data_IF_290291124784
#
_entry.id   IF_290291124784
#
_cell.length_a   1.000
_cell.length_b   1.000
_cell.length_c   1.000
_cell.angle_alpha   90.00
_cell.angle_beta   90.00
_cell.angle_gamma   90.00
#
_symmetry.space_group_name_H-M   'P 1'
#
loop_
_entity.id
_entity.type
_entity.pdbx_description
1 polymer ?
#
# COMPACT_ATOMS: atom_id res chain seq x y z
N UNK A 1 -5.68 -19.54 -1.12
CA UNK A 1 -4.76 -18.02 -0.73
C UNK A 1 -4.29 -18.12 0.20
N UNK A 2 -3.34 -17.57 0.60
CA UNK A 2 -2.56 -16.87 1.90
C UNK A 2 -3.61 -15.70 2.87
N UNK A 3 -4.46 -15.16 2.11
CA UNK A 3 -5.51 -14.20 2.94
C UNK A 3 -6.65 -15.24 3.66
N UNK A 4 -7.08 -16.13 2.84
CA UNK A 4 -8.09 -17.29 3.44
C UNK A 4 -7.15 -18.01 4.80
N UNK A 5 -6.03 -18.41 4.71
CA UNK A 5 -5.57 -19.24 5.94
C UNK A 5 -5.03 -18.12 7.24
N UNK A 6 -5.73 -16.80 6.80
CA UNK A 6 -5.51 -15.60 7.78
C UNK A 6 -6.72 -15.07 8.41
N UNK A 7 -7.73 -16.03 7.96
CA UNK A 7 -9.91 -15.50 8.13
C UNK A 7 -9.68 -15.57 9.01
N UNK A 8 -9.24 -15.89 10.33
CA UNK A 8 -9.59 -16.68 11.03
C UNK A 8 -9.33 -15.98 12.26
N UNK A 9 -7.76 -15.32 11.94
CA UNK A 9 -7.12 -14.27 13.05
C UNK A 9 -8.08 -13.58 13.51
N UNK A 10 -7.51 -13.26 15.06
CA UNK A 10 -8.01 -12.14 15.43
C UNK A 10 -6.87 -10.36 15.40
N UNK A 11 -5.85 -10.76 15.05
CA UNK A 11 -5.06 -9.20 15.17
C UNK A 11 -4.04 -9.96 13.77
N UNK A 12 -3.88 -8.95 13.04
CA UNK A 12 -3.01 -9.18 11.62
C UNK A 12 -1.96 -7.84 11.47
N UNK A 13 -0.98 -8.11 11.26
CA UNK A 13 0.06 -7.11 10.44
C UNK A 13 0.36 -7.97 9.47
N UNK A 14 -0.09 -6.82 8.11
CA UNK A 14 0.35 -6.64 6.45
C UNK A 14 1.03 -5.87 6.45
N UNK A 15 2.35 -5.68 7.22
CA UNK A 15 3.33 -4.90 6.45
C UNK A 15 4.50 -5.22 5.56
N UNK A 16 4.96 -5.27 4.03
CA UNK A 16 5.66 -5.59 3.46
C UNK A 16 6.30 -4.72 2.28
N UNK A 17 7.57 -4.57 2.20
CA UNK A 17 8.46 -3.49 1.31
C UNK A 17 7.76 -3.66 0.26
N UNK A 18 7.90 -4.59 -0.44
CA UNK A 18 7.62 -4.17 -2.20
C UNK A 18 7.44 -5.88 -2.91
N UNK A 19 6.26 -6.33 -2.85
CA UNK A 19 6.23 -7.91 -3.91
C UNK A 19 3.96 -8.07 -3.38
N UNK A 20 3.58 -7.27 -3.10
CA UNK A 20 2.17 -7.80 -2.58
C UNK A 20 1.34 -8.12 -3.97
N UNK A 21 2.07 -8.57 -4.83
CA UNK A 21 0.81 -9.10 -6.05
C UNK A 21 0.18 -10.01 -5.37
N UNK A 22 0.60 -10.81 -4.20
CA UNK A 22 0.54 -12.14 -3.93
C UNK A 22 -1.34 -11.65 -3.13
N UNK A 23 -1.67 -10.58 -2.47
CA UNK A 23 -2.34 -10.17 -1.41
C UNK A 23 -3.29 -9.43 -2.77
N UNK A 24 -2.74 -8.69 -3.26
CA UNK A 24 -4.13 -7.75 -4.34
C UNK A 24 -4.51 -9.42 -5.43
N UNK A 25 -3.96 -10.26 -5.33
CA UNK A 25 -4.65 -11.41 -6.30
C UNK A 25 -5.99 -12.14 -5.20
N UNK A 26 -5.22 -12.02 -3.68
CA UNK A 26 -5.62 -12.91 -2.83
C UNK A 26 -7.65 -12.02 -2.85
N UNK A 27 -6.59 -10.60 -3.27
CA UNK A 27 -8.30 -9.36 -2.73
C UNK A 27 -9.85 -10.08 -3.78
N UNK A 28 -8.98 -10.51 -4.75
CA UNK A 28 -10.24 -11.26 -5.76
C UNK A 28 -10.76 -12.23 -5.14
N UNK A 29 -10.22 -13.22 -4.56
CA UNK A 29 -11.26 -14.21 -3.57
C UNK A 29 -12.16 -13.95 -2.66
N UNK A 30 -11.90 -13.10 -2.13
CA UNK A 30 -12.78 -12.23 -1.37
C UNK A 30 -12.97 -12.81 0.36
N UNK A 31 -11.98 -13.44 0.69
CA UNK A 31 -12.04 -13.81 2.05
C UNK A 31 -12.74 -13.15 2.99
N UNK A 32 -13.35 -13.29 3.91
CA UNK A 32 -13.92 -12.89 4.99
C UNK A 32 -13.80 -13.18 6.13
N UNK A 33 -13.02 -11.76 7.24
CA UNK A 33 -12.43 -11.64 8.41
C UNK A 33 -13.33 -11.60 9.55
N UNK A 34 -14.11 -12.74 9.76
CA UNK A 34 -14.98 -12.80 10.52
C UNK A 34 -14.23 -12.54 12.24
N UNK A 35 -13.65 -12.57 12.50
CA UNK A 35 -12.95 -12.55 13.86
C UNK A 35 -12.14 -11.60 14.24
N UNK A 36 -11.82 -10.75 13.08
CA UNK A 36 -10.55 -10.16 12.77
C UNK A 36 -11.03 -8.17 13.69
N UNK A 37 -10.29 -8.22 15.35
CA UNK A 37 -10.27 -6.97 15.88
C UNK A 37 -9.52 -6.20 15.57
N UNK A 38 -8.08 -6.57 15.36
CA UNK A 38 -6.98 -5.58 15.18
C UNK A 38 -6.42 -5.84 14.15
N UNK A 39 -5.86 -4.92 12.91
CA UNK A 39 -5.14 -4.71 11.73
C UNK A 39 -4.38 -3.74 11.48
N UNK A 40 -2.84 -4.11 11.58
CA UNK A 40 -1.95 -2.85 10.58
C UNK A 40 -1.91 -2.98 9.60
N UNK A 41 -1.57 -2.43 8.37
CA UNK A 41 -1.54 -2.26 7.14
C UNK A 41 -0.40 -1.07 6.80
N UNK A 42 0.80 -1.31 5.96
CA UNK A 42 1.75 0.05 5.68
C UNK A 42 1.26 0.55 4.19
N UNK A 43 1.65 0.84 3.68
CA UNK A 43 1.66 2.36 2.49
C UNK A 43 0.57 1.44 0.93
N UNK A 44 1.22 -0.17 0.91
CA UNK A 44 0.39 -0.48 -0.27
C UNK A 44 -1.18 -0.68 -0.53
N UNK A 45 -1.64 -0.47 0.83
CA UNK A 45 -2.68 -0.51 1.43
C UNK A 45 -4.13 1.05 0.81
N UNK A 46 -3.30 2.36 0.68
CA UNK A 46 -3.69 3.31 0.36
C UNK A 46 -3.09 3.54 -1.79
N UNK A 47 -2.17 2.48 -1.95
CA UNK A 47 -2.81 1.92 -3.36
C UNK A 47 -3.46 2.23 -4.13
N UNK A 48 -3.77 1.72 -5.36
CA UNK A 48 -4.98 1.97 -6.35
C UNK A 48 -6.53 2.33 -5.89
N UNK A 49 -6.29 3.76 -5.61
CA UNK A 49 -7.67 4.70 -5.00
C UNK A 49 -8.02 3.46 -3.88
N UNK A 50 -7.15 3.18 -2.76
CA UNK A 50 -7.14 2.35 -1.74
C UNK A 50 -8.14 1.19 -1.41
N UNK A 51 -8.18 0.47 -3.14
CA UNK A 51 -8.45 -0.67 -2.82
C UNK A 51 -7.99 -2.15 -1.89
N UNK A 52 -6.93 -1.89 -1.05
CA UNK A 52 -6.63 -2.64 -0.13
C UNK A 52 -7.32 -1.91 1.03
N UNK A 53 -7.49 -1.12 1.58
CA UNK A 53 -8.08 -0.42 2.67
C UNK A 53 -9.55 -0.36 2.75
N UNK A 54 -10.22 -0.34 1.53
CA UNK A 54 -11.48 -0.38 1.94
C UNK A 54 -12.40 -2.16 1.49
N UNK A 55 -11.25 -2.61 0.93
CA UNK A 55 -11.51 -4.30 1.15
C UNK A 55 -11.32 -4.69 2.35
N UNK A 56 -10.47 -4.53 3.12
CA UNK A 56 -10.76 -4.84 5.02
C UNK A 56 -11.34 -4.27 5.81
N UNK A 57 -12.01 -2.79 5.55
CA UNK A 57 -12.99 -2.27 6.07
C UNK A 57 -14.90 -2.98 5.77
N UNK A 58 -14.66 -3.37 4.53
CA UNK A 58 -15.79 -4.09 4.01
C UNK A 58 -15.72 -5.49 4.53
N UNK A 59 -14.84 -6.55 4.62
CA UNK A 59 -14.48 -7.77 5.14
C UNK A 59 -14.24 -7.88 6.05
N UNK A 60 -14.20 -7.16 7.24
CA UNK A 60 -13.71 -7.22 8.99
C UNK A 60 -15.10 -6.68 9.36
N UNK A 61 -16.40 -7.50 9.66
CA UNK A 61 -17.58 -6.91 10.33
C UNK A 61 -17.51 -6.40 11.84
N UNK A 62 -16.07 -6.80 12.74
CA UNK A 62 -16.16 -6.76 13.91
C UNK A 62 -14.96 -6.22 14.09
N UNK A 63 -14.43 -5.38 13.39
CA UNK A 63 -13.10 -4.68 13.25
C UNK A 63 -13.17 -3.36 14.49
N UNK A 64 -12.07 -3.54 15.63
CA UNK A 64 -12.26 -2.48 16.57
C UNK A 64 -11.14 -1.59 16.36
N UNK A 65 -9.90 -2.36 15.42
CA UNK A 65 -9.02 -0.82 15.38
C UNK A 65 -8.24 -1.30 14.76
N UNK A 66 -7.64 0.04 13.67
CA UNK A 66 -7.17 -0.06 12.35
C UNK A 66 -5.59 0.61 12.90
N UNK A 67 -4.53 0.52 12.50
CA UNK A 67 -3.77 1.15 12.20
C UNK A 67 -2.96 1.25 10.80
N UNK A 68 -2.27 2.45 10.54
CA UNK A 68 -1.72 2.60 9.00
C UNK A 68 -0.27 2.99 9.53
N UNK A 69 0.72 2.17 8.78
CA UNK A 69 1.99 2.46 8.92
C UNK A 69 2.20 3.19 7.61
N UNK A 70 2.00 4.30 7.63
CA UNK A 70 2.82 5.62 6.43
C UNK A 70 3.68 5.81 6.31
N UNK A 71 5.05 5.13 5.50
CA UNK A 71 5.94 6.00 5.36
C UNK A 71 6.19 7.14 4.50
N UNK A 72 6.35 8.31 4.92
CA UNK A 72 6.21 9.68 4.09
C UNK A 72 7.29 9.86 3.42
N UNK A 73 7.28 9.67 1.91
CA UNK A 73 8.18 9.87 0.70
C UNK A 73 8.86 11.27 1.55
N UNK A 74 10.34 11.48 2.15
CA UNK A 74 11.00 12.60 2.39
C UNK A 74 11.35 13.35 1.06
N UNK A 75 10.36 13.36 0.26
CA UNK A 75 11.04 14.65 -0.71
C UNK A 75 11.57 15.81 -0.10
N UNK A 76 13.17 15.64 -0.50
CA UNK A 76 13.78 17.13 -0.46
C UNK A 76 13.10 17.67 -1.13
N UNK A 77 12.95 19.28 -0.74
CA UNK A 77 11.81 19.62 -1.36
C UNK A 77 12.69 20.68 -2.34
N UNK A 78 13.93 20.41 -2.76
CA UNK A 78 14.57 20.58 -4.09
C UNK A 78 13.79 19.82 -4.99
N UNK A 79 13.43 18.40 -4.67
CA UNK A 79 13.08 17.23 -6.07
C UNK A 79 11.54 17.80 -6.81
N UNK A 80 11.01 18.62 -5.64
CA UNK A 80 9.47 18.90 -5.69
C UNK A 80 9.48 20.15 -6.44
N UNK A 81 9.98 20.93 -5.92
CA UNK A 81 10.70 22.74 -6.64
C UNK A 81 10.79 22.80 -8.19
N UNK A 82 11.63 21.17 -8.44
CA UNK A 82 12.20 21.05 -9.83
C UNK A 82 11.19 20.66 -10.85
N UNK A 83 10.07 19.67 -10.48
CA UNK A 83 8.84 19.55 -10.94
C UNK A 83 8.01 20.50 -11.29
N UNK A 84 7.75 21.66 -10.51
CA UNK A 84 7.25 22.57 -10.31
C UNK A 84 7.58 23.62 -11.70
N UNK A 85 9.14 23.49 -11.69
CA UNK A 85 9.67 24.69 -12.60
C UNK A 85 9.51 24.09 -13.87
N UNK A 86 9.44 22.63 -14.33
CA UNK A 86 9.51 21.73 -15.39
C UNK A 86 8.21 21.78 -16.84
N UNK A 87 7.14 22.07 -15.91
CA UNK A 87 5.70 21.96 -16.43
C UNK A 87 5.69 22.54 -18.42
N UNK A 88 6.76 23.05 -18.43
CA UNK A 88 6.89 23.62 -20.20
C UNK A 88 7.50 22.54 -20.68
N UNK A 89 8.45 21.86 -20.56
CA UNK A 89 9.43 21.30 -21.08
C UNK A 89 9.11 19.91 -21.78
N UNK A 90 8.83 19.05 -22.81
CA UNK A 90 8.55 17.97 -23.45
C UNK A 90 9.61 17.02 -23.31
N UNK A 91 9.07 16.10 -22.27
CA UNK A 91 10.08 14.44 -22.11
C UNK A 91 10.69 14.02 -23.04
N UNK A 92 12.33 14.48 -23.19
CA UNK A 92 13.25 13.27 -23.53
C UNK A 92 14.14 13.36 -22.45
N UNK A 93 14.86 11.81 -22.26
CA UNK A 93 15.28 11.26 -21.67
C UNK A 93 15.34 10.56 -20.27
N UNK A 94 14.57 9.56 -19.97
CA UNK A 94 14.31 8.51 -18.96
C UNK A 94 15.60 7.68 -18.52
N UNK A 95 16.56 7.90 -18.52
CA UNK A 95 18.08 7.59 -18.59
C UNK A 95 18.83 8.11 -17.20
N UNK A 96 18.64 8.92 -16.86
CA UNK A 96 18.98 9.56 -15.51
C UNK A 96 18.88 9.34 -13.88
N UNK A 97 17.85 8.34 -14.20
CA UNK A 97 17.52 7.86 -12.59
C UNK A 97 18.55 6.21 -12.34
N UNK A 98 19.05 6.07 -13.28
CA UNK A 98 20.25 4.87 -12.83
C UNK A 98 21.11 4.91 -12.37
N UNK A 99 21.62 6.01 -12.51
CA UNK A 99 22.79 6.73 -12.05
C UNK A 99 23.17 7.28 -10.77
N UNK A 100 22.16 7.50 -10.26
CA UNK A 100 22.24 8.22 -8.71
C UNK A 100 22.35 6.75 -7.53
N UNK A 101 22.39 5.73 -7.89
CA UNK A 101 22.38 4.95 -6.87
C UNK A 101 23.68 3.88 -6.92
N UNK A 102 24.92 4.19 -7.10
CA UNK A 102 26.03 3.68 -7.01
C UNK A 102 27.23 4.66 -5.52
#
# INVERSE_FOLDING_TARGET
>A
VVLEGLSAATNLELTSDDRLSVFRMDLKWSPVFSKLKTLLLNEWCVADDFTGLVYFLQHSPILETLMLQLDTPKYKYRDYMWMKQMKGIPERSNHYYQSISR
#
